data_IF_432413476752
#
_entry.id   IF_432413476752
#
_cell.length_a   1.000
_cell.length_b   1.000
_cell.length_c   1.000
_cell.angle_alpha   90.00
_cell.angle_beta   90.00
_cell.angle_gamma   90.00
#
_symmetry.space_group_name_H-M   'P 1'
#
loop_
_entity.id
_entity.type
_entity.pdbx_description
1 polymer ?
#
# COMPACT_ATOMS: atom_id res chain seq x y z
N UNK A 1 24.79 -34.72 -2.79
CA UNK A 1 23.66 -33.81 -2.78
C UNK A 1 23.19 -33.42 -1.06
N UNK A 2 22.77 -32.26 -1.40
CA UNK A 2 22.26 -32.01 0.17
C UNK A 2 21.16 -32.41 0.17
N UNK A 3 20.99 -33.25 1.42
CA UNK A 3 20.07 -33.56 2.57
C UNK A 3 18.76 -32.81 2.33
N UNK A 4 17.65 -33.35 2.44
CA UNK A 4 16.62 -32.88 2.03
C UNK A 4 15.54 -33.45 3.02
N UNK A 5 14.08 -32.95 3.07
CA UNK A 5 13.49 -33.43 3.73
C UNK A 5 12.44 -33.71 2.54
N UNK A 6 11.77 -35.36 2.65
CA UNK A 6 11.00 -36.07 1.62
C UNK A 6 9.41 -35.75 1.92
N UNK A 7 8.12 -35.43 0.75
CA UNK A 7 7.37 -36.21 1.18
C UNK A 7 6.63 -37.18 0.32
N UNK A 8 6.03 -37.73 1.00
CA UNK A 8 5.17 -39.02 0.49
C UNK A 8 4.05 -38.35 -0.50
N UNK A 9 3.89 -38.68 -1.76
CA UNK A 9 3.02 -38.19 -2.95
C UNK A 9 1.94 -39.35 -3.16
N UNK A 10 1.92 -40.59 -2.88
CA UNK A 10 1.33 -41.38 -2.79
C UNK A 10 0.05 -41.36 -2.00
N UNK A 11 -1.71 -41.62 -2.72
CA UNK A 11 -2.74 -41.21 -1.55
C UNK A 11 -2.82 -41.93 -0.63
N UNK A 12 -2.86 -43.12 -0.63
CA UNK A 12 -2.18 -44.41 0.44
C UNK A 12 -1.86 -43.80 1.49
N UNK A 13 -0.97 -42.59 1.59
CA UNK A 13 -0.04 -42.78 2.54
C UNK A 13 -0.02 -41.08 2.90
N UNK A 14 -1.13 -40.34 2.41
CA UNK A 14 -1.17 -39.04 2.43
C UNK A 14 -0.91 -38.46 3.56
N UNK A 15 -1.49 -39.07 4.62
CA UNK A 15 -1.43 -38.78 6.13
C UNK A 15 -0.63 -39.58 6.92
N UNK A 16 0.35 -40.34 5.99
CA UNK A 16 0.82 -40.71 7.16
C UNK A 16 1.86 -40.14 8.33
N UNK A 17 1.85 -40.94 9.70
CA UNK A 17 2.77 -40.61 10.15
C UNK A 17 3.64 -41.87 11.19
N UNK A 18 4.51 -41.99 11.05
CA UNK A 18 5.11 -42.80 11.80
C UNK A 18 7.06 -43.04 10.93
N UNK A 19 7.48 -44.27 10.95
CA UNK A 19 8.77 -44.23 10.46
C UNK A 19 8.82 -45.18 9.29
N UNK A 20 9.31 -44.52 8.00
CA UNK A 20 9.44 -45.70 6.99
C UNK A 20 11.28 -45.39 6.29
N UNK A 21 12.05 -46.53 6.42
CA UNK A 21 13.72 -46.66 5.73
C UNK A 21 14.36 -45.74 7.16
N UNK A 22 14.04 -46.46 8.00
CA UNK A 22 14.38 -45.54 8.97
C UNK A 22 14.47 -43.87 9.50
N UNK A 23 13.36 -43.47 8.86
CA UNK A 23 13.38 -42.55 8.93
C UNK A 23 11.80 -42.03 9.29
N UNK A 24 11.78 -41.05 10.11
CA UNK A 24 10.45 -40.57 11.11
C UNK A 24 9.77 -39.54 9.91
N UNK A 25 7.97 -39.49 9.89
CA UNK A 25 7.25 -38.70 9.45
C UNK A 25 6.40 -38.20 10.25
N UNK A 26 5.97 -36.98 10.19
CA UNK A 26 4.90 -36.59 10.43
C UNK A 26 4.24 -35.62 9.21
N UNK A 27 2.66 -36.42 9.34
CA UNK A 27 1.87 -36.04 8.21
C UNK A 27 2.30 -36.06 6.54
N UNK A 28 3.03 -37.42 6.41
CA UNK A 28 3.46 -37.41 5.33
C UNK A 28 5.43 -36.76 4.66
N UNK A 29 5.38 -35.84 5.91
CA UNK A 29 6.79 -35.23 5.91
C UNK A 29 7.98 -35.73 6.45
N UNK A 30 8.73 -36.11 6.01
CA UNK A 30 10.01 -36.34 7.25
C UNK A 30 10.55 -35.33 8.25
N UNK A 31 10.63 -36.28 9.20
CA UNK A 31 10.54 -35.50 10.67
C UNK A 31 12.29 -34.39 10.25
N UNK A 32 12.72 -34.68 9.80
CA UNK A 32 14.36 -34.86 9.74
C UNK A 32 14.51 -34.68 7.89
N UNK A 33 15.72 -33.58 7.96
CA UNK A 33 16.29 -33.91 6.53
C UNK A 33 16.71 -35.84 6.49
N UNK A 34 16.87 -36.44 5.21
CA UNK A 34 16.91 -37.18 4.55
C UNK A 34 18.73 -37.23 4.08
N UNK A 35 19.08 -38.59 4.51
CA UNK A 35 20.33 -38.60 3.78
C UNK A 35 20.13 -38.90 2.81
N UNK A 36 21.47 -39.11 1.53
CA UNK A 36 21.13 -39.47 0.22
C UNK A 36 20.61 -40.60 -0.15
N UNK A 37 21.04 -41.86 1.09
CA UNK A 37 20.68 -43.53 1.12
C UNK A 37 18.99 -43.28 1.32
N UNK A 38 18.51 -42.87 1.89
CA UNK A 38 16.95 -42.75 2.36
C UNK A 38 16.31 -42.34 1.45
N UNK A 39 16.92 -40.82 0.90
CA UNK A 39 15.56 -40.42 -0.27
C UNK A 39 15.98 -41.37 -1.59
N UNK A 40 17.14 -41.78 -2.29
CA UNK A 40 17.34 -42.71 -3.13
C UNK A 40 16.29 -44.03 -2.33
N UNK A 41 16.07 -44.37 -1.39
CA UNK A 41 15.26 -45.59 -1.05
C UNK A 41 13.59 -45.25 -1.25
N UNK A 42 13.34 -44.09 -0.78
CA UNK A 42 12.04 -43.68 -0.97
C UNK A 42 11.16 -43.11 -2.25
N UNK A 43 12.77 -43.02 -2.67
CA UNK A 43 12.33 -42.66 -4.45
C UNK A 43 11.92 -43.80 -5.15
N UNK A 44 12.44 -45.25 -4.70
CA UNK A 44 12.47 -45.96 -5.36
C UNK A 44 11.53 -46.81 -4.73
N UNK A 45 11.16 -46.50 -4.00
CA UNK A 45 9.77 -47.49 -3.13
C UNK A 45 8.18 -47.02 -3.25
N UNK A 46 8.26 -45.72 -3.39
CA UNK A 46 7.12 -44.40 -3.11
C UNK A 46 7.39 -43.34 -4.32
N UNK A 47 6.33 -42.84 -4.65
CA UNK A 47 7.02 -41.45 -5.31
C UNK A 47 6.77 -39.97 -4.31
N UNK A 48 8.05 -40.26 -3.27
CA UNK A 48 8.39 -39.08 -2.74
C UNK A 48 9.53 -38.16 -3.70
N UNK A 49 8.46 -36.92 -3.36
CA UNK A 49 9.48 -35.78 -3.77
C UNK A 49 10.48 -34.94 -3.09
N UNK A 50 11.28 -34.32 -3.50
CA UNK A 50 11.97 -33.28 -2.30
C UNK A 50 10.99 -31.77 -1.76
N UNK A 51 10.64 -32.53 -0.55
CA UNK A 51 10.11 -31.20 0.09
C UNK A 51 10.57 -29.85 0.06
N UNK A 52 10.21 -28.58 -0.98
CA UNK A 52 10.66 -27.71 -0.86
C UNK A 52 10.31 -26.50 0.07
N UNK A 53 10.65 -26.07 0.86
CA UNK A 53 10.51 -24.71 1.62
C UNK A 53 10.18 -23.88 0.82
N UNK A 54 9.30 -23.33 1.21
CA UNK A 54 8.90 -21.26 1.01
C UNK A 54 7.96 -20.82 1.55
N UNK A 55 8.60 -19.47 1.67
CA UNK A 55 7.55 -18.63 2.44
C UNK A 55 6.70 -18.05 1.73
N UNK A 56 5.78 -17.62 2.36
CA UNK A 56 3.96 -16.86 1.74
C UNK A 56 3.87 -15.77 2.78
N UNK A 57 3.72 -15.19 1.80
CA UNK A 57 3.16 -13.37 2.31
C UNK A 57 1.44 -12.97 2.25
N UNK A 58 0.50 -12.99 3.12
CA UNK A 58 -0.76 -12.59 3.05
C UNK A 58 -0.69 -11.00 3.51
N UNK A 59 -1.37 -10.62 3.19
CA UNK A 59 -1.99 -10.69 1.73
C UNK A 59 -1.18 -10.52 0.54
N UNK A 60 -2.04 -11.56 -0.66
CA UNK A 60 -1.18 -11.40 -1.52
C UNK A 60 -1.05 -10.44 -2.39
N UNK A 61 -2.03 -9.07 -2.37
CA UNK A 61 -2.47 -8.40 -2.99
C UNK A 61 -2.85 -6.78 -1.75
N UNK A 62 -1.77 -6.49 -1.07
CA UNK A 62 -2.05 -5.60 -0.29
C UNK A 62 -2.57 -4.02 -0.61
N UNK A 63 -3.16 -3.24 -0.04
CA UNK A 63 -2.74 -1.87 -0.43
C UNK A 63 -3.68 -0.99 0.78
N UNK A 64 -3.21 0.06 1.30
CA UNK A 64 -3.08 1.30 2.23
C UNK A 64 -3.10 2.67 1.49
N UNK A 65 -4.03 3.03 1.57
CA UNK A 65 -3.96 4.56 1.99
C UNK A 65 -2.42 5.32 2.58
N UNK A 66 -2.42 6.62 1.78
CA UNK A 66 -1.08 7.66 2.27
C UNK A 66 -1.77 8.05 3.92
N UNK A 67 -0.53 7.53 4.82
CA UNK A 67 -0.94 7.77 6.26
C UNK A 67 -1.71 6.70 7.31
N UNK A 68 -1.64 5.56 6.70
CA UNK A 68 -2.40 4.63 7.02
C UNK A 68 -1.58 3.39 7.12
N UNK A 69 -2.38 2.28 7.79
CA UNK A 69 -1.28 0.60 7.97
C UNK A 69 -2.30 -0.20 7.23
N UNK A 70 -1.28 -1.07 6.84
CA UNK A 70 -1.69 -2.43 6.21
C UNK A 70 -0.61 -3.97 7.14
N UNK A 71 -1.35 -4.49 7.87
CA UNK A 71 -0.65 -5.91 7.95
C UNK A 71 -0.50 -6.54 7.34
N UNK A 72 0.77 -6.92 7.26
CA UNK A 72 1.38 -8.10 6.43
C UNK A 72 1.92 -9.56 7.29
N UNK A 73 1.48 -10.86 6.90
CA UNK A 73 1.92 -11.96 7.85
C UNK A 73 2.99 -12.91 7.17
N UNK A 74 4.15 -13.20 7.52
CA UNK A 74 4.84 -14.24 6.93
C UNK A 74 4.74 -15.25 7.48
N UNK A 75 4.84 -16.61 6.90
CA UNK A 75 4.91 -18.16 7.44
C UNK A 75 5.51 -18.88 6.11
N UNK A 76 6.05 -20.17 6.70
CA UNK A 76 6.92 -20.98 6.00
C UNK A 76 5.71 -22.05 5.38
N UNK A 77 5.73 -22.10 4.74
CA UNK A 77 4.64 -23.04 3.90
C UNK A 77 5.33 -24.77 4.43
N UNK A 78 4.92 -25.91 4.76
CA UNK A 78 5.11 -26.84 5.40
C UNK A 78 6.42 -27.09 6.54
N UNK A 79 6.22 -26.68 7.64
CA UNK A 79 7.14 -26.77 8.62
C UNK A 79 6.95 -25.83 9.83
N UNK A 80 7.93 -25.78 10.74
CA UNK A 80 7.96 -25.05 11.77
C UNK A 80 6.86 -23.80 12.34
N UNK A 81 5.85 -24.02 13.36
CA UNK A 81 5.06 -23.05 13.62
C UNK A 81 5.63 -21.89 14.26
N UNK A 82 7.23 -21.38 14.74
CA UNK A 82 7.53 -20.17 15.04
C UNK A 82 8.42 -20.05 14.05
N UNK A 83 8.30 -19.43 13.14
CA UNK A 83 9.84 -18.27 12.06
C UNK A 83 9.69 -17.17 12.78
N UNK A 84 10.70 -16.74 12.58
CA UNK A 84 11.05 -15.10 13.21
C UNK A 84 11.22 -14.41 11.80
N UNK A 85 11.07 -13.38 10.72
CA UNK A 85 10.92 -13.01 9.79
C UNK A 85 11.78 -11.57 10.25
N UNK A 86 12.96 -10.96 9.41
CA UNK A 86 12.85 -9.57 9.14
C UNK A 86 11.98 -9.01 7.86
N UNK A 87 11.46 -7.61 7.58
CA UNK A 87 10.95 -6.88 6.92
C UNK A 87 11.77 -6.13 6.20
N UNK A 88 11.72 -5.85 5.21
CA UNK A 88 12.10 -4.64 4.39
C UNK A 88 11.77 -4.22 3.23
N UNK A 89 11.53 -2.97 3.25
CA UNK A 89 11.20 -1.98 1.80
C UNK A 89 11.87 -2.21 0.82
N UNK A 90 11.11 -2.07 0.02
CA UNK A 90 12.43 -1.24 -1.52
C UNK A 90 12.57 0.14 -1.19
N UNK A 91 11.53 0.63 -1.05
CA UNK A 91 11.75 2.10 -0.90
C UNK A 91 11.06 3.14 0.06
N UNK A 92 11.16 2.91 1.10
CA UNK A 92 10.67 3.69 2.02
C UNK A 92 10.24 5.07 1.78
N UNK A 93 10.40 5.81 0.85
CA UNK A 93 9.64 7.15 0.39
C UNK A 93 8.20 6.94 0.32
N UNK A 94 7.98 5.36 -0.47
CA UNK A 94 6.62 5.06 -0.73
C UNK A 94 5.60 4.71 0.60
N UNK A 95 6.08 3.29 1.10
CA UNK A 95 6.22 2.75 2.20
C UNK A 95 7.28 2.24 2.96
N UNK A 96 7.18 2.59 4.41
CA UNK A 96 7.84 1.89 5.04
C UNK A 96 6.93 0.43 5.70
N UNK A 97 8.10 -0.71 6.49
CA UNK A 97 7.49 -1.92 7.27
C UNK A 97 8.23 -2.07 8.71
N UNK A 98 8.04 -2.58 9.40
CA UNK A 98 8.31 -2.46 10.99
C UNK A 98 8.56 -3.79 10.85
N UNK A 99 9.41 -4.10 11.87
CA UNK A 99 9.46 -5.64 12.42
C UNK A 99 8.70 -6.46 12.18
N UNK A 100 7.52 -6.04 12.76
CA UNK A 100 6.51 -7.26 12.73
C UNK A 100 5.17 -7.49 11.82
N UNK A 101 6.31 -6.79 10.26
CA UNK A 101 5.14 -6.56 9.66
C UNK A 101 4.29 -5.39 9.01
N UNK A 102 4.14 -4.77 10.05
CA UNK A 102 2.85 -3.64 9.85
C UNK A 102 3.66 -2.49 9.03
N UNK A 103 3.18 -2.51 7.58
CA UNK A 103 3.02 -1.56 6.77
C UNK A 103 2.56 -0.53 6.93
N UNK A 104 3.54 1.05 6.53
CA UNK A 104 2.54 2.37 6.98
C UNK A 104 3.05 2.55 5.37
N UNK A 105 1.78 3.59 4.63
CA UNK A 105 2.01 4.17 3.40
C UNK A 105 2.28 5.53 3.60
N UNK A 106 3.28 6.14 2.80
CA UNK A 106 4.08 7.25 2.59
C UNK A 106 4.09 7.86 1.94
N UNK A 107 3.91 7.87 0.35
CA UNK A 107 3.48 8.46 -0.72
C UNK A 107 2.67 7.72 -1.70
N UNK A 108 1.73 8.12 -2.53
CA UNK A 108 1.24 6.95 -3.53
C UNK A 108 2.11 6.45 -4.06
N UNK A 109 2.10 5.20 -4.69
CA UNK A 109 2.99 4.28 -6.06
C UNK A 109 2.92 2.97 -5.19
N UNK A 110 3.88 1.79 -5.77
CA UNK A 110 3.63 0.68 -5.64
C UNK A 110 5.21 -0.03 -4.95
N UNK A 111 5.30 -0.23 -4.15
CA UNK A 111 6.58 -0.71 -3.36
C UNK A 111 6.80 -2.18 -3.01
N UNK A 112 7.88 -2.65 -3.14
CA UNK A 112 7.88 -4.40 -2.73
C UNK A 112 8.38 -4.12 -1.40
N UNK A 113 7.74 -5.31 -0.81
CA UNK A 113 8.31 -5.70 0.43
C UNK A 113 8.60 -6.94 0.36
N UNK A 114 9.65 -7.24 1.21
CA UNK A 114 10.18 -8.43 1.90
C UNK A 114 10.58 -9.11 2.97
N UNK A 115 10.09 -10.18 3.20
CA UNK A 115 10.20 -10.77 4.62
C UNK A 115 11.03 -12.16 4.33
N UNK A 116 12.15 -12.19 4.85
CA UNK A 116 13.15 -13.48 5.17
C UNK A 116 13.22 -13.94 6.16
N UNK A 117 12.77 -15.44 6.69
CA UNK A 117 12.89 -15.71 7.50
C UNK A 117 14.53 -16.10 8.09
N UNK A 118 14.51 -15.62 9.20
CA UNK A 118 16.26 -15.40 9.94
C UNK A 118 16.71 -17.06 10.10
N UNK A 119 16.44 -17.94 9.59
CA UNK A 119 16.82 -19.16 10.19
C UNK A 119 16.88 -19.90 8.88
N UNK A 120 16.02 -19.96 7.95
CA UNK A 120 16.00 -20.37 6.56
C UNK A 120 16.94 -19.65 5.74
N UNK A 121 17.21 -18.21 5.90
CA UNK A 121 17.20 -17.26 5.22
C UNK A 121 16.38 -17.11 3.58
N UNK A 122 15.03 -18.04 3.45
CA UNK A 122 13.92 -18.08 2.93
C UNK A 122 13.14 -16.96 2.72
N UNK A 123 12.74 -16.04 1.35
CA UNK A 123 12.52 -15.06 1.33
C UNK A 123 11.39 -15.02 0.61
N UNK A 124 10.86 -14.16 0.37
CA UNK A 124 9.40 -13.85 -0.31
C UNK A 124 9.09 -11.98 -0.27
N UNK A 125 8.59 -12.02 -1.61
CA UNK A 125 8.35 -10.52 -1.76
C UNK A 125 6.85 -10.17 -2.16
N UNK A 126 6.12 -9.02 -1.62
CA UNK A 126 4.60 -8.65 -1.96
C UNK A 126 4.56 -7.20 -2.21
N UNK A 127 3.99 -6.60 -3.60
CA UNK A 127 3.74 -5.96 -3.84
C UNK A 127 2.93 -4.87 -3.18
N UNK A 128 3.23 -3.45 -2.58
CA UNK A 128 2.05 -2.87 -1.88
C UNK A 128 1.17 -1.58 -2.48
N UNK A 129 0.22 -1.57 -2.51
CA UNK A 129 0.12 -0.62 -3.34
C UNK A 129 -0.68 0.83 -2.46
N UNK A 130 -0.01 1.70 -2.52
CA UNK A 130 -0.14 3.01 -1.80
C UNK A 130 -1.08 4.05 -2.77
N UNK A 131 -2.39 4.21 -2.11
CA UNK A 131 -3.50 4.99 -2.75
C UNK A 131 -3.33 6.47 -2.08
N UNK A 132 -3.59 7.40 -2.65
CA UNK A 132 -3.56 8.64 -2.23
C UNK A 132 -5.02 8.81 -1.65
N UNK A 133 -4.99 9.78 -0.67
CA UNK A 133 -6.19 10.29 0.10
C UNK A 133 -7.12 11.15 -1.07
N UNK A 134 -7.87 10.60 -1.55
CA UNK A 134 -9.03 11.93 -2.71
C UNK A 134 -9.46 12.76 -1.92
N UNK A 135 -9.44 13.78 -2.52
CA UNK A 135 -10.50 15.01 -2.00
C UNK A 135 -11.82 15.21 -2.10
N UNK A 136 -12.60 15.13 -1.36
CA UNK A 136 -13.75 14.85 -1.09
C UNK A 136 -14.96 16.01 -1.16
N UNK A 137 -14.30 17.23 -0.65
CA UNK A 137 -15.27 18.82 -1.16
C UNK A 137 -14.10 19.48 -1.07
N UNK A 138 -14.11 21.18 -1.81
CA UNK A 138 -13.84 21.93 -1.67
C UNK A 138 -14.83 23.29 -1.18
N UNK A 139 -14.23 23.99 -0.15
CA UNK A 139 -15.08 24.97 -0.16
C UNK A 139 -14.02 26.68 0.24
N UNK A 140 -14.68 27.71 -0.24
CA UNK A 140 -14.01 28.69 -0.25
C UNK A 140 -14.74 29.65 0.95
N UNK A 141 -13.61 30.41 1.18
CA UNK A 141 -13.76 31.56 2.36
C UNK A 141 -13.10 32.79 2.28
N UNK A 142 -13.57 33.71 2.15
CA UNK A 142 -15.61 33.98 2.83
C UNK A 142 -16.00 33.48 1.17
N UNK A 143 -17.05 33.13 0.92
CA UNK A 143 -18.08 32.74 0.35
C UNK A 143 -19.17 33.77 -0.46
N UNK A 144 -18.80 35.23 0.13
CA UNK A 144 -18.91 36.22 -0.56
C UNK A 144 -18.42 37.64 -0.09
N UNK A 145 -18.23 38.46 -0.82
CA UNK A 145 -17.48 39.57 0.11
C UNK A 145 -17.43 40.48 -0.80
N UNK A 146 -16.87 42.12 -0.78
CA UNK A 146 -16.82 43.53 -1.49
C UNK A 146 -15.46 44.12 -1.61
N UNK A 147 -14.94 44.10 -2.43
CA UNK A 147 -13.82 44.93 -2.69
C UNK A 147 -13.93 46.13 -3.79
N UNK A 148 -13.49 47.28 -3.25
CA UNK A 148 -13.12 48.66 -3.89
C UNK A 148 -12.66 48.40 -5.33
N UNK A 149 -13.01 49.08 -6.51
CA UNK A 149 -12.45 48.93 -7.55
C UNK A 149 -10.79 49.33 -7.41
N UNK A 150 -9.73 48.70 -8.20
CA UNK A 150 -7.83 48.99 -7.82
C UNK A 150 -7.61 48.29 -6.36
N UNK A 151 -8.53 48.24 -6.04
CA UNK A 151 -8.13 46.94 -4.52
C UNK A 151 -8.27 45.69 -4.65
N UNK A 152 -7.96 44.80 -3.60
CA UNK A 152 -7.30 43.59 -3.72
C UNK A 152 -7.90 42.98 -2.01
N UNK A 153 -9.01 41.82 -2.35
CA UNK A 153 -9.33 41.22 -1.25
C UNK A 153 -8.78 39.70 -1.32
N UNK A 154 -8.63 39.11 0.29
CA UNK A 154 -7.83 37.47 -0.27
C UNK A 154 -9.15 36.22 0.05
N UNK A 155 -9.11 34.98 -0.84
CA UNK A 155 -9.93 34.35 -0.56
C UNK A 155 -9.33 33.14 -0.33
N UNK A 156 -9.69 32.10 1.01
CA UNK A 156 -8.98 30.86 1.29
C UNK A 156 -9.75 30.16 0.63
N UNK A 157 -9.22 29.07 -0.06
CA UNK A 157 -9.58 27.42 -0.42
C UNK A 157 -9.35 26.52 0.76
N UNK A 158 -10.47 25.75 1.00
CA UNK A 158 -10.52 24.97 2.19
C UNK A 158 -10.92 23.06 1.64
N UNK A 159 -9.75 22.40 1.44
CA UNK A 159 -9.83 21.51 0.93
C UNK A 159 -10.12 20.05 1.80
N UNK A 160 -10.90 19.47 1.82
CA UNK A 160 -11.17 18.28 2.79
C UNK A 160 -11.24 16.75 2.13
N UNK A 161 -10.46 15.56 2.68
CA UNK A 161 -9.95 15.73 4.16
C UNK A 161 -8.82 16.76 4.07
N UNK A 162 -8.25 17.07 5.36
CA UNK A 162 -7.03 18.03 5.60
C UNK A 162 -5.76 17.10 4.66
N UNK A 163 -6.49 15.88 5.15
CA UNK A 163 -4.94 14.55 5.11
C UNK A 163 -5.09 14.13 2.98
N UNK A 164 -5.93 14.77 2.34
CA UNK A 164 -5.90 14.54 1.19
C UNK A 164 -4.11 14.74 0.54
N UNK A 165 -4.11 13.86 -0.24
CA UNK A 165 -3.28 13.95 -1.04
C UNK A 165 -2.54 14.80 -1.82
N UNK A 166 -3.45 15.44 -2.97
CA UNK A 166 -3.32 16.50 -3.46
C UNK A 166 -4.39 17.44 -2.99
N UNK A 167 -3.74 18.82 -2.51
CA UNK A 167 -4.54 19.66 -2.11
C UNK A 167 -4.29 20.69 -3.10
N UNK A 168 -3.81 21.08 -4.16
CA UNK A 168 -4.06 22.07 -5.28
C UNK A 168 -5.19 22.27 -5.79
N UNK A 169 -5.64 23.70 -5.77
CA UNK A 169 -6.57 24.07 -6.30
C UNK A 169 -6.21 25.11 -7.36
N UNK A 170 -7.31 24.95 -8.08
CA UNK A 170 -7.26 26.45 -9.91
C UNK A 170 -8.18 27.21 -9.62
N UNK A 171 -8.14 28.62 -9.44
CA UNK A 171 -8.69 29.87 -9.33
C UNK A 171 -8.67 30.10 -10.73
N UNK A 172 -10.44 30.54 -11.03
CA UNK A 172 -10.41 31.19 -11.63
C UNK A 172 -12.06 32.31 -11.77
N UNK A 173 -12.06 33.33 -12.65
CA UNK A 173 -13.07 34.45 -12.51
C UNK A 173 -14.05 33.68 -13.52
N UNK A 174 -15.36 33.91 -13.82
CA UNK A 174 -16.16 33.79 -14.44
C UNK A 174 -16.30 35.27 -15.24
N UNK A 175 -15.72 36.57 -14.75
CA UNK A 175 -16.34 37.78 -14.66
C UNK A 175 -15.21 38.69 -14.73
N UNK A 176 -14.31 38.14 -15.74
CA UNK A 176 -12.79 39.33 -15.78
C UNK A 176 -12.51 40.46 -15.40
N UNK A 177 -13.67 41.11 -17.14
CA UNK A 177 -14.35 42.42 -16.70
C UNK A 177 -14.60 43.14 -15.76
N UNK A 178 -15.45 42.43 -14.18
CA UNK A 178 -15.62 42.94 -13.06
C UNK A 178 -14.18 42.52 -12.07
N UNK A 179 -13.73 41.45 -11.67
CA UNK A 179 -12.68 41.04 -11.13
C UNK A 179 -11.54 39.90 -11.54
N UNK A 180 -10.67 39.76 -11.45
CA UNK A 180 -9.57 38.67 -11.68
C UNK A 180 -8.66 38.69 -10.67
N UNK A 181 -8.59 37.14 -10.43
CA UNK A 181 -8.09 36.44 -9.35
C UNK A 181 -6.77 35.55 -9.81
N UNK A 182 -5.88 35.69 -8.92
CA UNK A 182 -4.64 35.21 -9.22
C UNK A 182 -4.57 33.45 -8.25
N UNK A 183 -3.22 32.96 -8.88
CA UNK A 183 -3.60 31.49 -7.66
C UNK A 183 -3.24 31.30 -6.31
N UNK A 184 -3.08 32.14 -5.78
CA UNK A 184 -3.08 32.23 -4.34
C UNK A 184 -4.61 32.64 -4.07
N UNK A 185 -5.34 33.19 -4.83
CA UNK A 185 -6.89 33.34 -4.22
C UNK A 185 -6.93 34.86 -4.18
N UNK A 186 -6.07 35.76 -4.58
CA UNK A 186 -6.64 37.26 -4.41
C UNK A 186 -6.80 37.65 -5.62
N UNK A 187 -8.11 38.05 -5.12
CA UNK A 187 -9.28 38.73 -6.30
C UNK A 187 -9.15 40.20 -6.51
N UNK A 188 -8.61 41.04 -7.67
CA UNK A 188 -8.85 42.43 -7.60
C UNK A 188 -9.64 43.07 -8.23
N UNK A 189 -10.35 43.71 -7.64
CA UNK A 189 -11.87 44.63 -8.43
C UNK A 189 -11.36 45.68 -9.87
N UNK A 190 -11.76 45.38 -10.68
CA UNK A 190 -11.36 45.43 -12.68
C UNK A 190 -12.37 46.75 -12.45
N UNK A 191 -13.47 46.63 -12.64
CA UNK A 191 -15.28 47.43 -12.80
C UNK A 191 -16.06 47.24 -11.83
N UNK A 192 -17.05 48.35 -11.33
CA UNK A 192 -18.08 47.79 -10.43
C UNK A 192 -18.55 47.06 -11.07
N UNK A 193 -19.12 45.97 -10.27
CA UNK A 193 -20.41 44.93 -10.59
C UNK A 193 -20.35 43.78 -9.96
N UNK A 194 -20.62 42.37 -9.99
CA UNK A 194 -20.39 41.49 -9.58
C UNK A 194 -19.60 40.58 -10.74
N UNK A 195 -18.76 39.56 -9.26
CA UNK A 195 -17.66 38.67 -10.17
C UNK A 195 -17.91 37.38 -9.60
N UNK A 196 -17.70 36.47 -9.98
CA UNK A 196 -18.08 34.95 -9.56
C UNK A 196 -16.54 34.35 -9.53
N UNK A 197 -16.12 34.04 -8.83
CA UNK A 197 -14.68 33.35 -8.22
C UNK A 197 -15.13 31.75 -8.28
N UNK A 198 -14.23 31.02 -9.57
CA UNK A 198 -14.41 29.43 -9.03
C UNK A 198 -13.06 29.02 -8.87
N UNK A 199 -13.47 28.14 -7.80
CA UNK A 199 -12.22 27.12 -7.66
C UNK A 199 -12.46 25.78 -8.39
N UNK A 200 -11.01 25.04 -8.81
CA UNK A 200 -11.16 23.38 -9.10
C UNK A 200 -10.43 22.70 -8.47
N UNK A 201 -10.10 22.00 -7.42
CA UNK A 201 -9.17 20.91 -6.86
C UNK A 201 -8.75 20.24 -8.27
N UNK A 202 -7.34 20.08 -8.64
CA UNK A 202 -6.94 19.27 -8.99
C UNK A 202 -7.08 17.59 -8.71
N UNK A 203 -7.32 17.13 -7.37
CA UNK A 203 -7.45 15.78 -7.42
C UNK A 203 -8.83 15.78 -7.55
N UNK A 204 -10.05 15.37 -8.21
CA UNK A 204 -10.88 14.68 -8.50
C UNK A 204 -12.07 15.86 -8.92
N UNK A 205 -11.42 16.93 -9.54
CA UNK A 205 -12.60 17.93 -9.80
C UNK A 205 -13.43 18.55 -9.21
N UNK A 206 -13.31 18.52 -7.82
CA UNK A 206 -14.58 19.52 -6.79
C UNK A 206 -14.48 20.59 -6.96
N UNK A 207 -15.31 21.45 -6.88
CA UNK A 207 -15.62 22.95 -6.71
C UNK A 207 -16.25 23.50 -6.25
N UNK A 208 -16.01 24.86 -6.48
CA UNK A 208 -16.52 25.86 -4.93
C UNK A 208 -16.46 27.21 -5.63
N UNK A 209 -17.66 28.48 -5.26
CA UNK A 209 -17.97 29.21 -5.87
C UNK A 209 -17.48 30.50 -4.78
N UNK A 210 -17.25 31.24 -4.98
CA UNK A 210 -17.50 32.86 -4.26
C UNK A 210 -17.62 33.81 -4.80
N UNK A 211 -19.13 34.65 -4.07
CA UNK A 211 -19.36 35.77 -5.22
C UNK A 211 -18.58 37.20 -4.52
N UNK A 212 -18.46 37.99 -5.22
CA UNK A 212 -17.45 39.72 -5.61
C UNK A 212 -18.31 40.66 -5.90
N UNK A 213 -18.24 41.37 -4.99
CA UNK A 213 -19.07 43.04 -5.35
C UNK A 213 -17.71 43.53 -5.92
N UNK A 214 -18.11 44.21 -6.51
CA UNK A 214 -16.94 45.37 -6.98
C UNK A 214 -17.75 46.64 -6.65
N UNK A 215 -17.08 47.60 -5.94
CA UNK A 215 -17.98 48.69 -5.54
C UNK A 215 -17.25 49.97 -5.30
#
# INVERSE_FOLDING_TARGET
MPEQKMKITEEAFSDFTGHMCRAGFTNSISDEPLTERQQSQLSACLQAVPFSQSVNITPASPSVLVGKTVQLSAGISMGKSASSFTWKSANDQIATVNGTGLVTGVAPGKVKITATDQETQLSASVEVTVNPVAVKSVTVTPDSTSVEKGKSVSLKANVQPSNATNKAVTWSSKNEDKATVDQSGNVTGVEVGTATIEIVSQDGSKKATATVEVT
#
